data_IF_100941624087
#
_entry.id   IF_100941624087
#
_cell.length_a   1.000
_cell.length_b   1.000
_cell.length_c   1.000
_cell.angle_alpha   90.00
_cell.angle_beta   90.00
_cell.angle_gamma   90.00
#
_symmetry.space_group_name_H-M   'P 1'
#
loop_
_entity.id
_entity.type
_entity.pdbx_description
1 polymer ?
#
# COMPACT_ATOMS: atom_id res chain seq x y z
N UNK A 1 28.58 -42.16 -39.33
CA UNK A 1 29.84 -41.07 -39.14
C UNK A 1 29.24 -40.36 -38.28
N UNK A 2 29.76 -39.30 -37.42
CA UNK A 2 29.71 -38.12 -36.74
C UNK A 2 29.46 -37.14 -37.16
N UNK A 3 28.66 -36.49 -36.69
CA UNK A 3 29.28 -34.90 -36.33
C UNK A 3 27.89 -34.50 -35.73
N UNK A 4 28.43 -34.17 -33.91
CA UNK A 4 27.65 -33.30 -32.82
C UNK A 4 28.07 -32.30 -32.56
N UNK A 5 27.14 -31.08 -32.78
CA UNK A 5 27.05 -30.44 -32.19
C UNK A 5 25.97 -29.92 -30.84
N UNK A 6 26.85 -29.40 -29.72
CA UNK A 6 25.98 -29.40 -28.50
C UNK A 6 25.65 -28.06 -28.42
N UNK A 7 24.57 -27.38 -28.33
CA UNK A 7 24.19 -26.17 -27.67
C UNK A 7 23.60 -26.42 -26.20
N UNK A 8 23.82 -26.10 -25.17
CA UNK A 8 24.09 -25.86 -24.01
C UNK A 8 23.29 -24.32 -24.04
N UNK A 9 22.03 -24.63 -23.21
CA UNK A 9 21.49 -22.99 -22.43
C UNK A 9 20.37 -23.66 -21.40
N UNK A 10 20.51 -23.80 -20.14
CA UNK A 10 20.06 -23.61 -19.09
C UNK A 10 18.60 -24.32 -18.92
N UNK A 11 18.14 -24.98 -17.98
CA UNK A 11 17.42 -25.13 -17.39
C UNK A 11 16.34 -23.66 -16.94
N UNK A 12 15.05 -24.06 -17.41
CA UNK A 12 13.74 -23.12 -16.38
C UNK A 12 12.95 -24.48 -16.97
N UNK A 13 12.30 -25.28 -16.02
CA UNK A 13 11.58 -25.85 -15.72
C UNK A 13 10.68 -25.31 -14.40
N UNK A 14 9.62 -25.02 -14.51
CA UNK A 14 8.22 -25.34 -13.83
C UNK A 14 7.48 -24.75 -14.39
N UNK A 15 6.61 -25.48 -15.05
CA UNK A 15 5.71 -25.27 -15.48
C UNK A 15 4.60 -24.68 -15.10
N UNK A 16 4.05 -23.53 -15.95
CA UNK A 16 2.27 -23.23 -16.25
C UNK A 16 1.70 -22.74 -17.39
N UNK A 17 1.77 -24.12 -17.93
CA UNK A 17 1.18 -23.80 -19.60
C UNK A 17 0.00 -23.65 -19.67
N UNK A 18 -0.63 -22.24 -19.84
CA UNK A 18 -2.27 -21.78 -20.06
C UNK A 18 -1.54 -21.64 -21.51
N UNK A 19 -1.48 -22.04 -22.74
CA UNK A 19 -1.49 -21.95 -24.07
C UNK A 19 -3.58 -22.00 -24.31
N UNK A 20 -4.38 -20.92 -23.95
CA UNK A 20 -5.53 -20.41 -25.49
C UNK A 20 -5.24 -19.49 -25.43
N UNK A 21 -4.87 -19.15 -26.64
CA UNK A 21 -5.34 -17.67 -27.49
C UNK A 21 -7.08 -17.91 -27.61
N UNK A 22 -7.82 -16.79 -26.63
CA UNK A 22 -8.96 -16.05 -27.00
C UNK A 22 -8.68 -15.25 -26.10
N UNK A 23 -9.15 -13.52 -27.40
CA UNK A 23 -9.45 -12.78 -26.98
C UNK A 23 -10.66 -12.46 -26.45
N UNK A 24 -10.81 -12.47 -25.17
CA UNK A 24 -11.32 -12.21 -24.13
C UNK A 24 -10.71 -12.08 -22.93
N UNK A 25 -11.18 -10.67 -21.91
CA UNK A 25 -10.94 -10.00 -21.32
C UNK A 25 -10.38 -10.85 -20.38
N UNK A 26 -8.66 -11.03 -19.75
CA UNK A 26 -8.38 -12.03 -18.48
C UNK A 26 -8.80 -11.11 -17.76
N UNK A 27 -10.06 -11.11 -16.65
CA UNK A 27 -10.61 -10.91 -15.83
C UNK A 27 -9.66 -11.34 -14.79
N UNK A 28 -8.58 -10.74 -14.45
CA UNK A 28 -7.60 -11.68 -13.70
C UNK A 28 -8.61 -11.65 -12.04
N UNK A 29 -9.06 -12.70 -12.01
CA UNK A 29 -9.45 -13.00 -10.62
C UNK A 29 -8.56 -12.98 -9.37
N UNK A 30 -8.92 -12.03 -8.84
CA UNK A 30 -7.93 -11.39 -7.69
C UNK A 30 -8.12 -12.30 -6.79
N UNK A 31 -6.93 -13.77 -6.20
CA UNK A 31 -7.19 -14.51 -5.62
C UNK A 31 -7.30 -13.57 -3.90
N UNK A 32 -8.49 -13.59 -3.45
CA UNK A 32 -9.21 -13.00 -2.01
C UNK A 32 -8.37 -13.30 -0.95
N UNK A 33 -7.60 -14.26 -0.88
CA UNK A 33 -6.33 -14.37 -0.12
C UNK A 33 -5.30 -13.66 0.70
N UNK A 34 -5.32 -12.57 -0.49
CA UNK A 34 -4.16 -11.73 -0.55
C UNK A 34 -4.97 -10.54 -0.47
N UNK A 35 -5.74 -10.14 0.11
CA UNK A 35 -6.48 -9.09 0.35
C UNK A 35 -6.47 -8.72 1.77
N UNK A 36 -5.78 -7.35 2.10
CA UNK A 36 -5.79 -6.77 3.78
C UNK A 36 -6.35 -5.58 3.39
N UNK A 37 -6.19 -5.26 4.57
CA UNK A 37 -6.57 -3.78 5.31
C UNK A 37 -7.33 -3.49 4.94
N UNK A 38 -8.42 -3.93 4.99
CA UNK A 38 -10.35 -3.48 3.82
C UNK A 38 -10.92 -2.50 5.05
N UNK A 39 -11.18 -1.57 4.28
CA UNK A 39 -12.32 -0.39 4.77
C UNK A 39 -12.92 -0.06 3.93
N UNK A 40 -14.38 0.32 4.21
CA UNK A 40 -15.37 1.18 3.65
C UNK A 40 -15.14 2.70 3.88
N UNK A 41 -15.20 3.57 2.82
CA UNK A 41 -15.38 4.79 3.10
C UNK A 41 -16.50 5.20 3.94
N UNK A 42 -16.30 6.02 4.48
CA UNK A 42 -17.52 6.80 5.36
C UNK A 42 -19.07 6.80 4.92
N UNK A 43 -18.90 7.43 3.48
CA UNK A 43 -20.65 7.34 2.75
C UNK A 43 -21.05 5.82 2.39
N UNK A 44 -20.01 4.50 2.46
CA UNK A 44 -20.51 3.58 2.09
C UNK A 44 -20.20 2.99 1.35
N UNK A 45 -20.30 4.11 -0.13
CA UNK A 45 -20.28 3.97 -1.88
C UNK A 45 -18.77 3.43 -2.43
N UNK A 46 -17.75 2.96 -1.45
CA UNK A 46 -16.56 2.48 -2.02
C UNK A 46 -16.05 2.14 -1.39
N UNK A 47 -14.56 0.87 -1.16
CA UNK A 47 -14.05 0.17 -0.47
C UNK A 47 -12.25 0.46 -0.90
N UNK A 48 -11.54 0.59 -0.32
CA UNK A 48 -9.97 0.58 -0.23
C UNK A 48 -9.33 -0.74 0.57
N UNK A 49 -8.52 -1.15 0.41
CA UNK A 49 -8.42 -2.69 0.22
C UNK A 49 -6.53 -2.39 -0.18
N UNK A 50 -5.80 -3.49 0.57
CA UNK A 50 -4.83 -3.53 -0.19
C UNK A 50 -4.76 -4.82 -0.41
N UNK A 51 -4.11 -5.00 -2.15
CA UNK A 51 -4.19 -7.05 -2.24
C UNK A 51 -2.47 -6.89 -2.81
N UNK A 52 -2.12 -8.10 -2.98
CA UNK A 52 -0.78 -8.77 -3.10
C UNK A 52 0.12 -9.49 -2.62
N UNK A 53 1.26 -9.70 -2.70
CA UNK A 53 2.08 -10.47 -2.28
C UNK A 53 3.31 -9.08 -2.00
N UNK A 54 3.85 -9.01 -0.42
CA UNK A 54 5.34 -8.29 -0.38
C UNK A 54 6.76 -8.93 -1.49
N UNK A 55 6.96 -7.43 -1.82
CA UNK A 55 6.76 -6.22 -1.65
C UNK A 55 5.44 -5.16 -2.32
N UNK A 56 5.49 -5.63 -3.44
CA UNK A 56 4.63 -5.65 -4.21
C UNK A 56 3.01 -5.38 -4.49
N UNK A 57 2.82 -4.82 -3.05
CA UNK A 57 1.35 -4.62 -2.66
C UNK A 57 0.91 -3.34 -3.40
N UNK A 58 -0.23 -3.59 -3.84
CA UNK A 58 -1.19 -2.31 -4.67
C UNK A 58 -2.51 -2.27 -3.89
N UNK A 59 -2.54 -0.89 -3.61
CA UNK A 59 -3.57 -0.26 -3.00
C UNK A 59 -4.50 -0.07 -3.88
N UNK A 60 -6.15 -0.58 -3.64
CA UNK A 60 -6.93 -0.14 -4.56
C UNK A 60 -8.06 0.12 -3.96
N UNK A 61 -8.92 1.30 -4.46
CA UNK A 61 -10.17 1.98 -4.22
C UNK A 61 -11.45 0.93 -5.36
N UNK A 62 -12.26 0.35 -4.82
CA UNK A 62 -13.62 -0.26 -5.63
C UNK A 62 -14.52 0.56 -5.14
N UNK A 63 -15.31 0.82 -6.33
CA UNK A 63 -16.98 1.14 -6.34
C UNK A 63 -17.68 0.11 -6.18
N UNK A 64 -19.25 0.91 -5.94
CA UNK A 64 -20.39 -0.32 -5.95
C UNK A 64 -20.25 -1.22 -7.01
N UNK A 65 -20.04 -0.90 -8.02
CA UNK A 65 -20.18 -1.85 -9.29
C UNK A 65 -19.01 -2.57 -9.40
N UNK A 66 -17.98 -2.48 -8.77
CA UNK A 66 -16.88 -3.54 -8.61
C UNK A 66 -16.24 -3.04 -9.55
N UNK A 67 -15.82 -1.86 -10.11
CA UNK A 67 -14.71 -1.07 -10.75
C UNK A 67 -13.78 -0.66 -10.08
N UNK A 68 -12.39 -0.87 -10.35
CA UNK A 68 -11.22 -0.83 -9.19
C UNK A 68 -10.61 0.44 -9.76
N UNK A 69 -10.12 0.89 -9.05
CA UNK A 69 -9.01 2.02 -9.47
C UNK A 69 -7.38 1.50 -8.47
N UNK A 70 -6.75 1.96 -9.06
CA UNK A 70 -4.99 1.44 -8.79
C UNK A 70 -4.72 2.87 -8.35
N UNK A 71 -4.09 3.11 -6.91
CA UNK A 71 -3.76 4.12 -6.43
C UNK A 71 -2.09 3.75 -6.45
N UNK A 72 -1.76 2.96 -5.89
CA UNK A 72 -0.44 3.24 -5.61
C UNK A 72 0.80 1.62 -5.47
N UNK A 73 1.62 1.63 -5.64
CA UNK A 73 2.29 0.10 -5.38
C UNK A 73 3.07 0.40 -4.40
N UNK A 74 3.67 -0.88 -3.93
CA UNK A 74 4.66 -0.91 -3.01
C UNK A 74 3.77 -0.41 -1.26
N UNK A 75 3.17 -0.79 -1.08
CA UNK A 75 1.95 -0.34 0.08
C UNK A 75 1.81 -1.14 1.12
N UNK A 76 2.30 -1.04 2.56
CA UNK A 76 2.61 -1.14 3.29
C UNK A 76 1.08 -1.20 4.25
N UNK A 77 0.80 -0.08 4.70
CA UNK A 77 -0.73 0.14 5.38
C UNK A 77 -1.49 1.61 4.32
N UNK A 78 -2.68 1.39 4.87
CA UNK A 78 -3.89 2.52 4.27
C UNK A 78 -4.22 2.89 5.28
N UNK A 79 -5.01 4.05 5.44
CA UNK A 79 -6.67 4.29 6.27
C UNK A 79 -7.04 5.96 5.72
N UNK A 80 -8.39 5.70 5.30
CA UNK A 80 -9.54 6.29 5.01
C UNK A 80 -9.25 8.09 6.20
N UNK A 81 -9.60 9.18 5.62
CA UNK A 81 -9.71 10.01 6.75
C UNK A 81 -11.64 10.07 6.81
N UNK A 82 -11.24 10.07 8.27
CA UNK A 82 -13.49 10.60 9.07
C UNK A 82 -13.83 10.96 7.85
N UNK A 83 -13.71 11.92 7.34
CA UNK A 83 -14.29 13.14 6.25
C UNK A 83 -14.68 12.34 4.78
N UNK A 84 -13.89 10.92 4.42
CA UNK A 84 -13.78 10.03 3.64
C UNK A 84 -13.41 10.86 1.76
N UNK A 85 -12.44 12.25 2.29
CA UNK A 85 -11.93 12.89 1.22
C UNK A 85 -10.92 12.33 1.11
N UNK A 86 -9.95 12.04 2.26
CA UNK A 86 -8.13 11.77 1.66
C UNK A 86 -7.96 10.46 2.21
N UNK A 87 -6.62 9.77 1.83
CA UNK A 87 -6.22 8.68 1.76
C UNK A 87 -5.35 8.82 2.40
N UNK A 88 -4.42 8.05 3.56
CA UNK A 88 -2.77 8.27 4.11
C UNK A 88 -2.45 6.77 3.90
N UNK A 89 -0.93 6.19 3.33
CA UNK A 89 -0.75 5.28 3.32
C UNK A 89 0.75 5.15 3.16
N UNK A 90 1.17 4.69 3.56
CA UNK A 90 2.62 4.06 3.79
C UNK A 90 3.33 3.36 2.71
N UNK A 91 4.28 4.08 1.62
CA UNK A 91 4.99 3.74 0.72
C UNK A 91 5.76 2.63 1.14
N UNK A 92 6.50 1.34 1.13
CA UNK A 92 7.27 0.71 1.08
C UNK A 92 8.83 1.25 1.16
N UNK A 93 8.79 2.42 -0.52
CA UNK A 93 9.90 2.87 -0.37
C UNK A 93 10.13 4.71 -0.05
N UNK A 94 8.91 5.23 0.14
CA UNK A 94 9.08 6.72 -0.08
C UNK A 94 8.45 6.83 1.59
N UNK A 95 8.13 6.14 2.06
CA UNK A 95 7.71 6.84 3.34
C UNK A 95 5.73 7.29 3.55
N UNK A 96 5.57 7.94 4.11
CA UNK A 96 3.89 8.30 4.00
C UNK A 96 3.38 9.40 3.25
N UNK A 97 2.21 8.91 2.44
CA UNK A 97 1.74 9.64 1.65
C UNK A 97 0.35 10.17 2.11
N UNK A 98 0.10 10.99 1.16
CA UNK A 98 -1.45 11.40 1.31
C UNK A 98 -1.87 11.64 -0.37
N UNK A 99 -3.22 11.03 -0.25
CA UNK A 99 -4.10 11.14 -1.71
C UNK A 99 -5.65 11.32 -1.52
N UNK A 100 -6.23 12.61 -2.74
CA UNK A 100 -7.18 12.43 -2.32
C UNK A 100 -8.13 11.10 -2.66
N UNK A 101 -9.19 10.86 -2.09
CA UNK A 101 -10.41 9.75 -2.57
C UNK A 101 -10.32 9.24 -3.57
N UNK A 102 -10.37 10.11 -4.41
CA UNK A 102 -10.86 9.59 -5.94
C UNK A 102 -9.13 9.54 -6.39
N UNK A 103 -8.06 9.46 -5.85
CA UNK A 103 -6.64 9.01 -6.43
C UNK A 103 -6.01 10.37 -7.14
N UNK A 104 -6.59 11.30 -7.00
CA UNK A 104 -5.83 12.59 -7.50
C UNK A 104 -5.05 13.28 -6.33
N UNK A 105 -4.05 14.28 -6.87
CA UNK A 105 -3.67 15.02 -5.97
C UNK A 105 -2.44 14.23 -4.68
N UNK A 106 -1.49 12.88 -5.46
CA UNK A 106 -0.67 12.61 -4.55
C UNK A 106 0.41 13.34 -3.74
N UNK A 107 -0.02 13.61 -2.39
CA UNK A 107 1.79 14.43 -2.02
C UNK A 107 2.20 13.37 -1.24
N UNK A 108 3.50 13.64 -1.14
CA UNK A 108 4.48 12.75 -0.41
C UNK A 108 4.51 13.61 0.89
N UNK A 109 4.55 13.35 2.58
CA UNK A 109 4.10 14.13 3.65
C UNK A 109 5.62 13.81 4.42
N UNK A 110 6.27 12.16 4.35
CA UNK A 110 7.39 12.37 5.16
C UNK A 110 8.06 10.82 4.48
N UNK A 111 9.67 11.15 4.55
CA UNK A 111 10.37 10.09 3.82
C UNK A 111 10.72 9.00 5.22
N UNK A 112 10.32 8.87 6.04
CA UNK A 112 10.15 8.17 7.21
C UNK A 112 9.24 7.33 7.54
N UNK A 113 9.84 6.16 7.26
CA UNK A 113 8.45 4.90 7.43
C UNK A 113 8.15 4.36 8.80
N UNK A 114 6.79 5.72 9.48
CA UNK A 114 6.18 4.76 10.28
C UNK A 114 5.32 3.33 10.28
N UNK A 115 4.64 3.04 10.94
CA UNK A 115 4.32 1.77 11.08
C UNK A 115 2.93 1.27 11.40
N UNK A 116 2.30 2.39 11.44
CA UNK A 116 0.96 2.79 12.27
C UNK A 116 0.52 4.12 12.10
N UNK A 117 -0.52 4.24 11.35
CA UNK A 117 -0.79 5.66 11.34
C UNK A 117 -2.58 5.86 11.45
N UNK A 118 -3.31 6.70 11.89
CA UNK A 118 -4.44 6.89 12.13
C UNK A 118 -5.00 8.38 11.88
N UNK A 119 -6.06 8.82 11.55
CA UNK A 119 -6.58 9.74 11.50
C UNK A 119 -7.02 10.47 12.22
N UNK A 120 -6.90 12.21 12.85
CA UNK A 120 -7.65 12.96 13.93
C UNK A 120 -9.38 12.74 13.26
N UNK A 121 -9.52 13.19 13.84
CA UNK A 121 -11.18 13.50 13.91
C UNK A 121 -11.68 14.09 13.29
N UNK A 122 -11.21 15.66 13.03
CA UNK A 122 -10.90 16.85 12.50
C UNK A 122 -10.62 16.00 10.77
N UNK A 123 -9.94 15.83 10.68
CA UNK A 123 -9.41 14.89 9.30
C UNK A 123 -7.58 16.17 8.76
N UNK A 124 -7.61 16.49 9.20
CA UNK A 124 -6.28 17.95 9.24
C UNK A 124 -5.23 17.25 9.81
N UNK A 125 -4.95 16.17 10.39
CA UNK A 125 -3.80 15.91 11.37
C UNK A 125 -3.74 14.52 11.18
N UNK A 126 -2.74 13.67 10.78
CA UNK A 126 -2.28 12.02 11.45
C UNK A 126 -1.53 11.73 12.71
N UNK A 127 -1.71 10.74 13.50
CA UNK A 127 -0.99 9.71 14.46
C UNK A 127 -0.35 9.30 13.61
N UNK A 128 1.16 8.99 14.20
CA UNK A 128 1.56 7.50 13.56
C UNK A 128 3.34 7.39 14.42
N UNK A 129 3.11 6.39 14.37
CA UNK A 129 4.43 5.73 15.48
C UNK A 129 5.18 5.59 14.57
N UNK A 130 6.67 6.01 14.79
CA UNK A 130 8.32 5.54 14.39
C UNK A 130 8.99 4.77 15.05
N UNK A 131 9.05 3.46 14.80
CA UNK A 131 10.11 2.99 15.53
C UNK A 131 11.27 3.08 14.99
N UNK A 132 12.57 3.22 15.93
CA UNK A 132 14.04 3.12 15.69
C UNK A 132 14.63 2.19 16.40
N UNK A 133 16.31 2.25 16.08
CA UNK A 133 16.76 1.03 16.66
C UNK A 133 16.66 1.09 18.70
N UNK A 134 16.61 2.23 19.07
CA UNK A 134 16.50 2.32 20.19
C UNK A 134 15.47 2.75 21.29
N UNK A 135 14.46 3.14 20.38
CA UNK A 135 13.36 3.76 21.05
C UNK A 135 11.65 3.86 19.53
N UNK A 136 11.29 4.00 20.50
CA UNK A 136 9.64 3.96 19.36
C UNK A 136 9.21 5.85 19.92
N UNK A 137 8.74 6.43 18.53
CA UNK A 137 8.15 7.55 19.05
C UNK A 137 6.58 7.62 18.15
N UNK A 138 5.81 8.48 18.90
CA UNK A 138 4.45 8.81 18.58
C UNK A 138 4.57 10.31 18.02
N UNK A 139 3.95 10.77 16.60
CA UNK A 139 4.20 12.18 16.57
C UNK A 139 2.37 12.43 15.76
N UNK A 140 2.03 13.61 16.10
CA UNK A 140 0.97 14.12 15.52
C UNK A 140 1.57 14.96 14.49
N UNK A 141 0.70 15.06 12.83
CA UNK A 141 1.50 15.92 11.66
C UNK A 141 0.36 16.57 11.34
N UNK A 142 0.36 17.60 10.98
CA UNK A 142 -0.46 18.29 10.38
C UNK A 142 -0.43 17.92 8.68
N UNK A 143 -1.47 17.66 8.55
CA UNK A 143 -1.58 17.19 6.53
C UNK A 143 -0.90 18.74 5.67
N UNK A 144 -1.15 19.85 5.87
CA UNK A 144 -1.29 20.33 5.26
C UNK A 144 0.00 21.49 5.36
N UNK A 145 0.30 22.00 6.97
CA UNK A 145 1.74 22.63 7.21
C UNK A 145 2.72 21.51 6.80
N UNK A 146 2.96 20.13 7.14
CA UNK A 146 3.84 19.63 7.27
C UNK A 146 4.47 19.08 8.79
N UNK A 147 4.08 20.62 9.48
CA UNK A 147 4.74 20.33 10.82
C UNK A 147 4.32 19.16 11.58
N UNK A 148 4.78 19.12 12.77
CA UNK A 148 4.84 17.27 13.67
C UNK A 148 5.30 17.75 15.22
N UNK A 149 4.57 17.50 15.90
CA UNK A 149 4.88 17.63 17.33
C UNK A 149 4.68 15.78 17.71
N UNK A 150 6.13 16.07 18.36
CA UNK A 150 6.09 14.62 19.33
C UNK A 150 5.37 15.07 20.59
N UNK A 151 4.60 13.52 20.69
CA UNK A 151 3.67 13.46 21.54
C UNK A 151 4.17 12.53 22.55
N UNK A 152 5.09 11.66 22.02
CA UNK A 152 5.81 10.61 22.97
C UNK A 152 6.27 9.94 22.24
N UNK A 153 7.71 9.29 23.61
CA UNK A 153 9.17 8.76 23.21
C UNK A 153 8.97 7.56 24.31
N UNK A 154 9.42 6.47 23.37
CA UNK A 154 9.68 5.33 24.46
C UNK A 154 11.39 4.90 24.23
N UNK A 155 11.91 4.68 25.61
CA UNK A 155 12.92 4.19 25.33
C UNK A 155 13.52 2.92 25.76
N UNK A 156 14.23 1.54 25.19
CA UNK A 156 14.65 0.69 24.94
C UNK A 156 16.08 0.70 25.83
N UNK A 157 16.00 0.37 26.84
CA UNK A 157 17.27 -0.08 27.42
C UNK A 157 18.46 -1.10 26.65
N UNK A 158 19.78 -0.56 26.33
CA UNK A 158 20.50 -1.68 25.76
C UNK A 158 20.55 -2.65 26.68
N UNK A 159 20.84 -4.06 25.76
CA UNK A 159 21.09 -5.00 26.28
C UNK A 159 22.53 -5.28 26.57
#
# INVERSE_FOLDING_TARGET
>A
MRKQEFIWLSCISILMTFSILSLGEEKRVLPTSLIRNVQWFPQGDRKLFIIGVEPNEILVIMDKNGNKKEIAMGVVESVISPDGKKIAYISRKDGLWIVNSDGSNQVHLLNERGIDIIWSPSSDELLYVLPQKERTLLYSIDIKTKERILLHEEMFPKR
#
